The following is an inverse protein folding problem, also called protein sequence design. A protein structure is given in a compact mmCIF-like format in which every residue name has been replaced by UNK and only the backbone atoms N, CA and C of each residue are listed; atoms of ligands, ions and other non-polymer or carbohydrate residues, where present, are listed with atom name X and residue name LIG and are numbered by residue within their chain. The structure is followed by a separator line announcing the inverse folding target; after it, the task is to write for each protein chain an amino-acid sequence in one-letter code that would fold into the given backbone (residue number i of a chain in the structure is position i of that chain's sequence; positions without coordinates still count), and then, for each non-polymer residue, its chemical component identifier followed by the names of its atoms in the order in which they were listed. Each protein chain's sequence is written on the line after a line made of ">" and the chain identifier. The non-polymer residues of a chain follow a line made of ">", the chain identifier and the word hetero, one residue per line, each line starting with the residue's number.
data_IF_551146527285
#
_entry.id   IF_551146527285
#
_cell.length_a   1.000
_cell.length_b   1.000
_cell.length_c   1.000
_cell.angle_alpha   90.00
_cell.angle_beta   90.00
_cell.angle_gamma   90.00
#
_symmetry.space_group_name_H-M   'P 1'
#
loop_
_entity.id
_entity.type
_entity.pdbx_description
1 polymer ?
#
# COMPACT_ATOMS: atom_id res chain seq x y z
N UNK A 1 -55.45 -7.79 69.98
CA UNK A 1 -55.10 -6.38 69.04
C UNK A 1 -53.60 -6.69 68.33
N UNK A 2 -53.29 -7.54 67.10
CA UNK A 2 -52.29 -7.82 65.92
C UNK A 2 -52.07 -6.48 65.24
N UNK A 3 -50.94 -6.53 65.47
CA UNK A 3 -49.94 -5.52 64.85
C UNK A 3 -49.10 -5.71 63.67
N UNK A 4 -49.57 -5.83 62.25
CA UNK A 4 -49.28 -6.16 61.22
C UNK A 4 -48.00 -5.36 60.87
N UNK A 5 -46.62 -5.85 61.03
CA UNK A 5 -45.57 -5.49 60.31
C UNK A 5 -45.40 -4.87 58.97
N UNK A 6 -45.71 -4.04 58.19
CA UNK A 6 -45.64 -3.82 56.86
C UNK A 6 -43.99 -3.90 56.96
N UNK A 7 -43.04 -4.30 56.07
CA UNK A 7 -41.97 -4.50 55.50
C UNK A 7 -42.00 -4.49 54.27
N UNK A 8 -41.46 -3.27 53.96
CA UNK A 8 -41.32 -2.13 52.47
C UNK A 8 -40.19 -2.94 51.80
N UNK A 9 -40.28 -3.96 50.79
CA UNK A 9 -39.28 -4.14 50.00
C UNK A 9 -38.68 -3.48 48.78
N UNK A 10 -37.79 -2.47 49.32
CA UNK A 10 -36.96 -1.72 48.22
C UNK A 10 -36.86 -2.21 47.21
N UNK A 11 -36.61 -2.54 46.16
CA UNK A 11 -36.42 -3.19 44.81
C UNK A 11 -35.45 -1.96 43.97
N UNK A 12 -34.02 -2.42 44.57
CA UNK A 12 -32.97 -1.53 43.74
C UNK A 12 -32.44 -1.93 42.35
N UNK A 13 -33.38 -1.32 41.24
CA UNK A 13 -33.02 -1.22 40.03
C UNK A 13 -31.69 -0.80 39.66
N UNK A 14 -30.29 -2.27 39.65
CA UNK A 14 -29.42 -2.08 39.33
C UNK A 14 -29.81 -1.86 37.85
N UNK A 15 -29.03 -0.64 37.25
CA UNK A 15 -29.15 -0.52 35.88
C UNK A 15 -27.54 -0.96 35.40
N UNK A 16 -27.02 -2.34 35.21
CA UNK A 16 -25.70 -2.40 34.47
C UNK A 16 -25.34 -1.54 33.42
N UNK A 17 -24.26 -0.75 34.07
CA UNK A 17 -23.62 0.09 33.21
C UNK A 17 -22.39 -0.83 32.38
N UNK A 18 -23.20 -1.78 31.27
CA UNK A 18 -22.15 -2.32 30.49
C UNK A 18 -21.23 -1.86 29.85
N UNK A 19 -19.77 -2.12 30.27
CA UNK A 19 -18.71 -1.01 29.92
C UNK A 19 -19.10 -1.17 27.71
N UNK A 20 -19.42 0.32 27.55
CA UNK A 20 -19.37 0.06 26.12
C UNK A 20 -18.33 -0.59 25.41
N UNK A 21 -18.08 -1.63 24.91
CA UNK A 21 -16.83 -2.58 23.94
C UNK A 21 -16.79 -1.12 23.15
N UNK A 22 -15.44 -0.86 23.48
CA UNK A 22 -14.44 0.44 22.32
C UNK A 22 -14.73 -0.66 21.22
N UNK A 23 -15.70 0.36 20.09
CA UNK A 23 -15.42 -0.46 19.10
C UNK A 23 -14.58 -0.63 18.35
N UNK A 24 -14.06 -1.80 17.64
CA UNK A 24 -12.74 -1.87 17.07
C UNK A 24 -12.48 -1.18 15.98
N UNK A 25 -11.39 0.30 16.39
CA UNK A 25 -11.35 1.41 15.24
C UNK A 25 -10.70 0.59 14.15
N UNK A 26 -10.71 -0.56 13.33
CA UNK A 26 -10.62 -1.00 11.82
C UNK A 26 -10.15 0.22 11.04
N UNK A 27 -9.11 0.30 10.22
CA UNK A 27 -8.93 1.52 9.63
C UNK A 27 -8.13 0.90 8.31
N UNK A 28 -8.22 1.38 7.25
CA UNK A 28 -7.32 1.60 5.90
C UNK A 28 -7.01 2.46 5.74
N UNK A 29 -5.65 2.89 5.18
CA UNK A 29 -5.08 3.67 4.34
C UNK A 29 -4.77 3.47 3.19
N UNK A 30 -4.56 3.99 1.76
CA UNK A 30 -4.07 3.65 0.29
C UNK A 30 -2.84 4.64 0.34
N UNK A 31 -1.44 3.65 0.03
CA UNK A 31 -0.42 4.75 -0.36
C UNK A 31 -0.13 4.59 -1.37
N UNK A 32 0.00 5.57 -2.25
CA UNK A 32 0.42 6.22 -3.74
C UNK A 32 1.58 5.30 -3.60
N UNK A 33 2.13 5.37 -5.29
CA UNK A 33 3.62 5.11 -5.78
C UNK A 33 4.36 6.06 -6.12
N UNK A 34 5.33 6.54 -6.39
CA UNK A 34 5.92 7.14 -7.08
C UNK A 34 5.19 8.51 -7.68
N UNK A 35 5.08 9.85 -7.48
CA UNK A 35 4.57 11.06 -7.97
C UNK A 35 4.25 12.11 -6.64
N UNK A 36 3.86 13.24 -7.07
CA UNK A 36 2.99 14.26 -6.30
C UNK A 36 1.61 14.78 -7.02
N UNK A 37 0.56 13.85 -6.79
CA UNK A 37 -0.55 14.28 -6.85
C UNK A 37 -0.91 15.66 -6.22
N UNK A 38 -1.92 16.09 -7.32
CA UNK A 38 -2.88 17.06 -6.88
C UNK A 38 -3.66 16.41 -5.71
N UNK A 39 -4.60 15.74 -6.38
CA UNK A 39 -5.37 13.83 -5.61
C UNK A 39 -5.24 12.84 -5.79
N UNK A 40 -4.98 11.94 -4.89
CA UNK A 40 -4.36 10.44 -4.89
C UNK A 40 -5.79 9.58 -5.08
N UNK A 41 -6.50 10.19 -4.77
CA UNK A 41 -7.88 9.54 -4.27
C UNK A 41 -8.55 9.26 -6.24
N UNK A 42 -8.20 10.51 -6.47
CA UNK A 42 -8.86 10.64 -8.19
C UNK A 42 -7.59 10.00 -9.13
N UNK A 43 -6.61 10.56 -8.78
CA UNK A 43 -4.94 10.79 -10.02
C UNK A 43 -4.73 9.30 -9.82
N UNK A 44 -4.67 8.79 -8.61
CA UNK A 44 -3.77 7.68 -8.33
C UNK A 44 -4.41 6.09 -7.88
N UNK A 45 -5.19 6.26 -7.11
CA UNK A 45 -5.78 4.96 -6.55
C UNK A 45 -7.27 4.49 -7.29
N UNK A 46 -8.22 5.29 -7.88
CA UNK A 46 -9.14 5.14 -8.76
C UNK A 46 -10.27 5.14 -8.23
N UNK A 47 -11.60 5.86 -8.03
CA UNK A 47 -12.29 5.69 -6.51
C UNK A 47 -13.01 4.17 -6.49
N UNK A 48 -13.10 3.09 -7.67
CA UNK A 48 -13.86 1.62 -7.92
C UNK A 48 -13.22 1.43 -6.87
N UNK A 49 -11.63 0.66 -6.63
CA UNK A 49 -11.11 -0.18 -5.78
C UNK A 49 -10.86 0.21 -4.72
N UNK A 50 -11.01 1.65 -4.05
CA UNK A 50 -11.01 2.12 -2.97
C UNK A 50 -12.21 1.80 -2.03
N UNK A 51 -13.78 2.02 -2.91
CA UNK A 51 -14.89 1.61 -2.94
C UNK A 51 -15.07 0.51 -2.47
N UNK A 52 -14.62 -0.78 -3.13
CA UNK A 52 -14.60 -2.18 -3.17
C UNK A 52 -13.71 -2.60 -1.85
N UNK A 53 -12.67 -2.01 -1.61
CA UNK A 53 -11.87 -2.28 -0.11
C UNK A 53 -12.68 -1.99 1.15
N UNK A 54 -13.28 -0.78 0.88
CA UNK A 54 -13.70 0.18 2.20
C UNK A 54 -15.07 -0.54 2.52
N UNK A 55 -15.85 -1.26 1.68
CA UNK A 55 -16.75 -2.38 1.96
C UNK A 55 -16.64 -3.84 2.89
N UNK A 56 -15.31 -3.63 3.17
CA UNK A 56 -14.76 -4.68 4.25
C UNK A 56 -14.45 -3.88 5.44
N UNK A 57 -14.92 -3.17 5.80
CA UNK A 57 -14.73 -1.87 6.62
C UNK A 57 -15.98 -1.89 7.69
N UNK A 58 -15.73 -2.02 9.63
CA UNK A 58 -16.79 -1.84 10.19
C UNK A 58 -17.63 -0.50 9.68
N UNK A 59 -16.77 0.43 9.84
CA UNK A 59 -17.61 1.40 9.57
C UNK A 59 -16.77 1.86 7.81
N UNK A 60 -17.39 2.24 6.87
CA UNK A 60 -16.57 2.50 5.27
C UNK A 60 -16.33 3.78 5.17
N UNK A 61 -16.08 4.60 6.35
CA UNK A 61 -15.39 6.01 6.75
C UNK A 61 -14.40 5.75 7.08
N UNK A 62 -13.83 4.85 7.62
CA UNK A 62 -12.71 4.69 8.20
C UNK A 62 -11.35 4.24 6.84
N UNK A 63 -11.20 4.91 6.53
CA UNK A 63 -10.36 5.16 5.28
C UNK A 63 -9.77 6.60 4.94
N UNK A 64 -8.45 6.56 4.42
CA UNK A 64 -7.67 7.56 3.98
C UNK A 64 -6.66 7.38 3.24
N UNK A 65 -6.68 8.24 1.66
CA UNK A 65 -5.95 7.97 1.17
C UNK A 65 -4.83 9.11 0.84
N UNK A 66 -3.93 8.47 1.24
CA UNK A 66 -2.45 9.31 1.70
C UNK A 66 -2.07 10.20 0.01
N UNK A 67 -1.59 11.41 0.25
CA UNK A 67 -1.42 12.73 -0.87
C UNK A 67 -0.45 13.23 -0.67
N UNK A 68 1.04 12.65 -0.93
CA UNK A 68 2.21 12.94 -0.70
C UNK A 68 3.21 13.88 -1.54
N UNK A 69 4.30 14.17 -1.47
CA UNK A 69 5.26 13.99 -2.60
C UNK A 69 6.37 12.75 -2.44
N UNK A 70 6.30 11.70 -3.42
CA UNK A 70 6.98 11.07 -3.47
C UNK A 70 7.30 10.87 -4.58
N UNK A 71 7.49 12.11 -4.94
CA UNK A 71 9.31 12.36 -5.84
C UNK A 71 10.27 12.36 -4.93
N UNK A 72 9.85 12.57 -4.13
CA UNK A 72 11.29 12.63 -2.46
C UNK A 72 12.05 11.46 -2.18
N UNK A 73 12.97 11.15 -2.14
CA UNK A 73 13.35 10.18 -1.25
C UNK A 73 12.91 10.11 0.21
N UNK A 74 12.31 8.62 0.42
CA UNK A 74 11.62 8.37 1.55
C UNK A 74 11.72 8.89 2.64
N UNK A 75 13.16 8.91 3.31
CA UNK A 75 12.99 9.36 4.32
C UNK A 75 13.08 10.89 4.90
N UNK A 76 12.77 12.07 3.59
CA UNK A 76 12.30 12.97 3.04
C UNK A 76 11.52 13.68 4.23
N UNK A 77 11.08 15.04 4.80
CA UNK A 77 9.60 15.43 5.65
C UNK A 77 8.61 15.24 4.21
N UNK A 78 8.93 15.37 3.13
CA UNK A 78 7.68 15.28 2.14
C UNK A 78 7.08 14.50 1.69
N UNK A 79 7.85 12.91 1.82
CA UNK A 79 7.80 11.69 1.93
C UNK A 79 7.59 10.96 3.35
N UNK A 80 8.47 10.74 3.94
CA UNK A 80 7.76 9.83 5.10
C UNK A 80 7.39 10.94 6.39
N UNK A 81 7.54 12.23 6.11
CA UNK A 81 7.76 12.58 7.12
C UNK A 81 5.82 13.39 7.27
N UNK A 82 5.21 13.35 5.78
CA UNK A 82 4.32 13.88 5.32
C UNK A 82 2.97 12.73 5.79
N UNK A 83 3.78 11.26 4.68
CA UNK A 83 3.17 9.86 5.32
C UNK A 83 2.76 9.84 6.98
N UNK A 84 3.71 10.29 7.74
CA UNK A 84 3.16 9.69 9.02
C UNK A 84 2.53 10.62 9.81
N UNK A 85 2.45 11.86 9.21
CA UNK A 85 1.18 13.07 9.46
C UNK A 85 -0.22 13.24 8.78
N UNK A 86 -0.36 12.34 7.91
CA UNK A 86 -1.52 11.69 7.62
C UNK A 86 -2.19 10.64 8.25
N UNK A 87 -1.19 9.80 8.47
CA UNK A 87 -1.34 8.96 9.22
C UNK A 87 -1.50 8.82 10.58
N UNK A 88 -1.07 10.09 11.27
CA UNK A 88 -1.00 9.89 12.47
C UNK A 88 -2.54 10.93 13.01
N UNK A 89 -2.89 11.97 11.75
CA UNK A 89 -4.08 12.67 12.26
C UNK A 89 -5.39 11.70 12.27
N UNK A 90 -4.95 10.72 10.76
CA UNK A 90 -6.35 9.93 10.81
C UNK A 90 -6.52 8.67 11.87
N UNK A 91 -5.47 8.17 12.20
CA UNK A 91 -5.62 7.58 13.35
C UNK A 91 -5.98 8.25 14.79
N UNK A 92 -5.72 9.30 14.66
CA UNK A 92 -6.20 10.20 16.14
C UNK A 92 -7.61 11.14 15.68
N UNK A 93 -7.70 11.06 14.97
CA UNK A 93 -9.31 11.93 14.60
C UNK A 93 -10.35 10.56 14.31
N UNK A 94 -9.71 9.93 14.02
CA UNK A 94 -10.94 7.89 13.38
C UNK A 94 -10.74 7.34 14.60
N UNK A 95 -9.95 7.68 15.68
CA UNK A 95 -10.10 6.52 17.27
C UNK A 95 -9.42 5.28 15.97
N UNK A 96 -8.41 4.82 15.15
CA UNK A 96 -8.67 3.64 14.37
C UNK A 96 -7.45 3.13 15.87
N UNK A 97 -7.66 1.78 16.03
CA UNK A 97 -6.93 0.97 17.25
C UNK A 97 -5.74 0.10 16.30
N UNK A 98 -6.14 -0.22 14.87
CA UNK A 98 -6.36 -1.34 13.68
C UNK A 98 -5.87 -0.92 12.86
N UNK A 99 -4.66 -0.44 12.21
CA UNK A 99 -4.39 0.33 10.70
C UNK A 99 -4.00 -1.05 9.32
N UNK A 100 -4.75 -0.86 8.42
CA UNK A 100 -4.18 -1.82 7.21
C UNK A 100 -3.40 -0.72 6.47
N UNK A 101 -2.41 -1.18 5.88
CA UNK A 101 -1.96 0.13 4.67
C UNK A 101 -1.90 -0.93 3.69
N UNK A 102 -2.66 -0.74 2.57
CA UNK A 102 -2.79 -0.70 1.14
C UNK A 102 -1.64 -0.05 0.48
N UNK A 103 -0.39 -0.31 -0.15
CA UNK A 103 0.40 0.17 -0.67
C UNK A 103 1.12 0.29 -1.76
N UNK A 104 1.11 1.10 -2.79
CA UNK A 104 1.67 0.31 -3.75
C UNK A 104 2.86 1.14 -4.56
N UNK A 105 3.89 0.04 -5.21
CA UNK A 105 5.62 0.59 -5.82
C UNK A 105 6.33 1.22 -4.97
N UNK A 106 6.77 2.71 -4.97
CA UNK A 106 7.51 3.14 -4.04
C UNK A 106 7.30 3.45 -3.04
N UNK A 107 5.62 3.66 -2.91
CA UNK A 107 5.01 4.05 -1.11
C UNK A 107 5.22 2.60 -0.46
N UNK A 108 5.62 1.31 -1.25
CA UNK A 108 6.17 0.42 -0.08
C UNK A 108 7.34 0.37 0.31
N UNK A 109 8.78 1.24 -0.07
CA UNK A 109 9.40 1.83 0.84
C UNK A 109 9.74 2.73 1.17
N UNK A 110 8.60 4.28 1.18
CA UNK A 110 8.35 4.98 1.83
C UNK A 110 7.71 4.66 3.45
N UNK A 111 6.72 3.20 3.63
CA UNK A 111 6.32 2.55 4.78
C UNK A 111 7.49 1.67 5.28
N UNK A 112 8.04 1.07 4.44
CA UNK A 112 9.36 0.45 5.17
C UNK A 112 10.33 1.08 5.91
N UNK A 113 10.57 2.39 5.41
CA UNK A 113 11.08 3.69 5.76
C UNK A 113 10.94 3.43 7.35
N UNK A 114 9.37 3.99 7.50
CA UNK A 114 8.87 3.92 8.94
C UNK A 114 8.99 2.90 9.81
N UNK A 115 8.92 1.91 9.16
CA UNK A 115 9.16 0.70 9.80
C UNK A 115 10.50 0.21 10.39
N UNK A 116 11.43 0.66 9.74
CA UNK A 116 12.66 0.41 9.65
C UNK A 116 13.17 1.47 10.89
N UNK A 117 13.06 2.17 11.05
CA UNK A 117 13.62 2.84 11.35
C UNK A 117 13.01 4.09 12.73
N UNK A 118 12.05 3.14 13.76
CA UNK A 118 11.27 3.82 14.75
C UNK A 118 11.33 5.01 15.31
N UNK A 119 12.20 5.66 15.54
CA UNK A 119 12.76 6.76 16.16
C UNK A 119 13.07 7.99 15.61
N UNK A 120 13.39 7.78 14.24
CA UNK A 120 13.36 8.78 13.36
C UNK A 120 12.30 9.95 13.50
N UNK A 121 11.16 9.87 13.74
CA UNK A 121 10.36 10.77 13.97
C UNK A 121 9.67 10.53 14.99
N UNK A 122 8.51 11.45 16.01
CA UNK A 122 8.27 10.82 17.08
C UNK A 122 6.99 10.19 17.43
N UNK A 123 6.38 10.26 15.88
CA UNK A 123 5.00 9.80 15.32
C UNK A 123 5.06 8.62 14.93
N UNK A 124 6.43 7.85 14.50
CA UNK A 124 6.51 5.78 13.83
C UNK A 124 6.19 5.20 15.53
N UNK A 125 7.01 5.26 16.32
CA UNK A 125 6.40 4.30 17.63
C UNK A 125 4.57 4.21 17.74
N UNK A 126 4.14 5.16 17.50
CA UNK A 126 2.52 5.11 17.59
C UNK A 126 1.79 4.95 16.28
N UNK A 127 2.08 4.72 15.40
CA UNK A 127 1.81 4.13 13.78
C UNK A 127 2.20 2.75 13.68
N UNK A 128 3.61 2.40 14.01
CA UNK A 128 4.24 1.24 14.37
C UNK A 128 3.07 0.44 14.78
N UNK A 129 3.07 0.72 16.29
CA UNK A 129 2.10 -0.22 16.83
C UNK A 129 0.55 -0.19 16.97
N UNK A 130 -0.23 0.67 16.04
CA UNK A 130 -1.56 0.62 15.75
C UNK A 130 -1.73 -0.23 14.09
N UNK A 131 -0.36 -0.31 13.27
CA UNK A 131 -0.02 -1.31 11.85
C UNK A 131 -0.26 -2.32 12.12
N UNK A 132 -1.07 -3.06 11.77
CA UNK A 132 -1.40 -4.78 12.16
C UNK A 132 -1.26 -5.10 10.92
N UNK A 133 -1.09 -4.25 9.51
CA UNK A 133 -0.45 -5.05 8.53
C UNK A 133 -0.18 -4.14 7.29
N UNK A 134 0.79 -4.31 6.18
CA UNK A 134 0.77 -3.93 5.17
C UNK A 134 0.66 -4.98 4.07
N UNK A 135 -0.32 -4.62 2.66
CA UNK A 135 -0.12 -5.36 2.24
C UNK A 135 0.04 -4.38 0.46
N UNK A 136 1.21 -4.45 0.29
CA UNK A 136 2.06 -4.28 -0.53
C UNK A 136 1.74 -4.51 -1.94
N UNK A 137 1.24 -3.78 -3.12
CA UNK A 137 0.53 -4.03 -4.51
C UNK A 137 2.11 -3.95 -5.17
N UNK A 138 2.43 -4.52 -5.82
CA UNK A 138 3.96 -4.36 -6.66
C UNK A 138 5.26 -3.37 -5.96
N UNK A 139 5.57 -3.68 -4.90
CA UNK A 139 6.78 -3.11 -4.04
C UNK A 139 7.69 -2.79 -4.78
N UNK A 140 8.81 -1.79 -4.60
CA UNK A 140 9.78 -1.83 -5.35
C UNK A 140 11.09 -1.88 -4.86
N UNK A 141 10.81 -3.09 -3.85
CA UNK A 141 11.65 -3.57 -2.75
C UNK A 141 13.47 -3.29 -3.04
N UNK A 142 13.30 -4.07 -4.01
CA UNK A 142 14.85 -3.82 -4.87
C UNK A 142 15.15 -3.20 -5.86
N UNK A 143 14.45 -2.38 -6.14
CA UNK A 143 14.49 -1.27 -7.27
C UNK A 143 13.93 -1.98 -8.68
N UNK A 144 13.96 -1.21 -9.78
CA UNK A 144 13.91 -1.83 -10.87
C UNK A 144 15.06 -1.08 -11.97
N UNK A 145 15.39 -1.96 -13.17
CA UNK A 145 16.27 -1.57 -13.81
C UNK A 145 16.11 -0.11 -15.14
N UNK A 146 14.97 -0.01 -14.86
CA UNK A 146 14.45 1.00 -15.72
C UNK A 146 14.47 2.60 -15.00
N UNK A 147 15.16 2.36 -13.66
CA UNK A 147 15.01 3.24 -12.94
C UNK A 147 16.84 3.73 -13.58
N UNK A 148 17.30 2.76 -14.22
CA UNK A 148 18.93 2.93 -14.18
C UNK A 148 18.79 3.54 -15.52
N UNK A 149 17.73 3.13 -16.52
CA UNK A 149 17.59 3.46 -17.97
C UNK A 149 17.30 5.02 -17.60
N UNK A 150 16.69 5.15 -17.06
CA UNK A 150 15.88 6.82 -16.83
C UNK A 150 17.03 7.82 -16.31
N UNK A 151 17.44 7.35 -15.60
CA UNK A 151 19.25 8.27 -14.87
C UNK A 151 20.11 8.35 -15.96
N UNK A 152 20.63 7.07 -16.25
CA UNK A 152 22.06 6.90 -16.61
C UNK A 152 22.01 6.82 -18.29
N UNK A 153 20.83 6.64 -19.31
CA UNK A 153 20.39 6.48 -20.17
C UNK A 153 20.49 7.86 -21.31
N UNK A 154 20.68 7.87 -22.55
CA UNK A 154 20.32 8.68 -23.26
C UNK A 154 19.46 8.22 -24.55
N UNK A 155 19.17 6.79 -24.58
CA UNK A 155 18.02 7.14 -25.56
C UNK A 155 16.55 6.12 -25.46
N UNK A 156 16.22 7.20 -23.89
CA UNK A 156 15.43 6.56 -23.59
C UNK A 156 13.72 7.66 -24.26
N UNK A 157 14.39 8.66 -25.05
CA UNK A 157 13.42 10.06 -24.91
C UNK A 157 12.49 10.44 -25.76
N UNK A 158 12.06 8.96 -26.69
CA UNK A 158 11.01 9.16 -28.13
C UNK A 158 10.22 8.53 -27.82
N UNK A 159 10.12 7.41 -26.80
CA UNK A 159 8.60 6.46 -26.61
C UNK A 159 7.60 6.47 -25.53
N UNK A 160 8.31 7.18 -24.33
CA UNK A 160 8.24 6.79 -23.14
C UNK A 160 8.36 8.25 -22.63
N UNK A 161 7.93 9.33 -22.85
CA UNK A 161 7.75 10.95 -22.47
C UNK A 161 6.99 10.91 -20.95
N UNK A 162 6.23 10.34 -20.88
CA UNK A 162 5.39 10.00 -19.53
C UNK A 162 6.32 9.52 -18.24
N UNK A 163 7.96 9.16 -18.53
CA UNK A 163 8.61 8.54 -17.95
C UNK A 163 9.93 9.77 -17.53
N UNK A 164 10.27 10.23 -18.60
CA UNK A 164 11.58 11.30 -18.51
C UNK A 164 10.90 12.23 -17.21
N UNK A 165 9.85 12.37 -17.46
CA UNK A 165 9.26 13.59 -16.12
C UNK A 165 9.43 12.95 -14.61
N UNK A 166 10.24 11.78 -14.47
CA UNK A 166 10.38 10.99 -13.30
C UNK A 166 11.56 11.43 -13.14
N UNK A 167 12.56 11.86 -13.98
CA UNK A 167 14.22 12.31 -13.34
C UNK A 167 14.17 12.96 -11.74
N UNK A 168 13.80 12.31 -10.65
CA UNK A 168 13.60 13.33 -9.32
C UNK A 168 14.52 12.16 -8.20
N UNK A 169 14.56 12.23 -7.15
CA UNK A 169 14.62 11.31 -6.05
C UNK A 169 14.09 10.54 -5.78
N UNK A 170 12.61 9.83 -6.32
CA UNK A 170 12.26 8.65 -5.33
C UNK A 170 12.40 7.83 -7.30
N UNK A 171 12.47 8.40 -8.26
CA UNK A 171 13.26 7.22 -9.53
C UNK A 171 14.82 6.81 -9.36
N UNK A 172 15.47 8.04 -8.51
CA UNK A 172 16.71 7.86 -8.36
C UNK A 172 17.35 6.77 -7.14
N UNK A 173 15.65 6.87 -6.01
CA UNK A 173 16.52 5.75 -4.99
C UNK A 173 16.29 4.86 -5.60
N UNK A 174 15.11 4.27 -6.51
CA UNK A 174 14.41 2.77 -6.99
C UNK A 174 15.60 2.22 -8.05
N UNK A 175 16.75 3.00 -8.08
CA UNK A 175 17.77 2.56 -9.10
C UNK A 175 18.25 0.79 -8.33
N UNK A 176 18.33 -0.14 -8.55
CA UNK A 176 18.78 -1.30 -8.47
C UNK A 176 19.82 -1.37 -7.57
N UNK A 177 21.40 -0.58 -7.82
CA UNK A 177 22.33 -0.32 -7.06
C UNK A 177 21.93 0.68 -5.82
N UNK A 178 21.43 1.65 -5.48
CA UNK A 178 20.72 2.77 -4.88
C UNK A 178 19.82 1.62 -3.98
N UNK A 179 18.80 0.53 -4.02
CA UNK A 179 18.07 -0.09 -3.03
C UNK A 179 18.90 -0.87 -2.61
N UNK A 180 19.87 -1.98 -3.16
CA UNK A 180 21.02 -2.61 -2.55
C UNK A 180 21.54 -2.03 -1.51
N UNK A 181 21.63 -0.90 -1.59
CA UNK A 181 22.53 0.04 -0.33
C UNK A 181 21.63 -0.15 0.75
N UNK A 182 20.36 0.54 0.63
CA UNK A 182 19.28 0.73 1.34
C UNK A 182 18.77 -0.30 1.74
N UNK A 183 19.03 -1.47 1.62
CA UNK A 183 18.40 -2.74 2.02
C UNK A 183 19.38 -3.51 3.03
N UNK A 184 20.73 -2.74 2.51
CA UNK A 184 21.74 -3.58 3.79
C UNK A 184 21.94 -2.45 4.21
N UNK A 185 21.77 -1.35 4.55
CA UNK A 185 21.83 -0.39 5.78
C UNK A 185 20.59 -0.15 6.41
N UNK A 186 19.78 0.41 5.58
CA UNK A 186 18.78 1.26 6.11
C UNK A 186 17.55 0.85 6.53
N UNK A 187 16.86 0.02 5.71
CA UNK A 187 15.81 -0.94 5.52
C UNK A 187 15.85 -2.14 5.91
N UNK A 188 14.86 -2.36 6.80
CA UNK A 188 14.68 -4.02 6.94
C UNK A 188 14.08 -4.79 6.88
N UNK A 189 13.48 -6.04 6.63
CA UNK A 189 12.20 -7.07 5.77
C UNK A 189 13.26 -8.06 4.61
N UNK A 190 14.83 -7.32 4.28
CA UNK A 190 14.94 -8.24 3.48
C UNK A 190 16.15 -9.22 3.56
N UNK A 191 16.32 -10.09 2.94
CA UNK A 191 16.99 -11.44 3.24
C UNK A 191 18.76 -10.89 3.83
N UNK A 192 18.94 -10.92 4.70
CA UNK A 192 19.86 -10.78 5.41
C UNK A 192 19.46 -9.30 6.67
N UNK A 193 18.69 -9.23 6.95
CA UNK A 193 18.51 -7.91 7.35
C UNK A 193 17.33 -8.50 8.59
N UNK A 194 17.45 -7.74 9.58
CA UNK A 194 16.19 -7.86 10.38
C UNK A 194 15.05 -7.95 10.11
N UNK A 195 14.09 -8.26 10.61
CA UNK A 195 12.35 -8.48 10.48
C UNK A 195 11.96 -7.02 10.12
N UNK A 196 10.69 -7.03 9.21
CA UNK A 196 10.25 -5.66 9.97
C UNK A 196 8.91 -5.87 11.31
N UNK A 197 8.75 -4.96 11.76
CA UNK A 197 8.06 -4.91 13.44
C UNK A 197 6.15 -5.35 13.20
N UNK A 198 5.91 -5.19 11.47
CA UNK A 198 4.80 -5.21 11.44
C UNK A 198 4.68 -6.36 10.20
N UNK A 199 3.85 -7.26 9.78
CA UNK A 199 4.05 -7.78 8.92
C UNK A 199 3.63 -7.19 7.58
N UNK A 200 4.66 -7.47 6.30
CA UNK A 200 4.46 -6.50 5.02
C UNK A 200 4.69 -7.89 4.14
N UNK A 201 3.52 -7.67 3.52
CA UNK A 201 2.84 -8.79 2.80
C UNK A 201 3.00 -8.24 1.24
N UNK A 202 4.23 -8.39 0.14
CA UNK A 202 3.55 -8.52 -1.24
C UNK A 202 2.59 -8.99 -2.31
N UNK A 203 1.97 -8.25 -2.85
CA UNK A 203 1.29 -9.02 -4.16
C UNK A 203 2.01 -8.52 -5.48
N UNK A 204 2.37 -9.59 -6.04
CA UNK A 204 3.33 -9.62 -6.86
C UNK A 204 2.77 -9.88 -8.67
N UNK A 205 2.81 -8.73 -9.27
CA UNK A 205 2.61 -8.89 -10.53
C UNK A 205 3.33 -9.04 -11.56
N UNK A 206 2.91 -10.18 -12.30
CA UNK A 206 4.03 -11.22 -13.21
C UNK A 206 4.19 -10.83 -14.53
N UNK A 207 3.00 -10.68 -15.00
CA UNK A 207 2.92 -9.90 -16.56
C UNK A 207 2.13 -9.10 -16.73
N UNK A 208 2.21 -8.10 -17.81
CA UNK A 208 1.51 -7.38 -18.80
C UNK A 208 0.93 -7.83 -20.09
N UNK A 209 -0.78 -7.95 -20.16
CA UNK A 209 -1.18 -8.11 -21.29
C UNK A 209 -1.66 -6.82 -22.45
N UNK A 210 -1.57 -6.92 -23.49
CA UNK A 210 -2.23 -5.59 -24.34
C UNK A 210 -2.20 -6.07 -25.51
N UNK A 211 -3.13 -7.10 -25.49
CA UNK A 211 -3.57 -7.70 -26.63
C UNK A 211 -4.94 -6.85 -27.10
N UNK A 212 -5.12 -6.49 -28.39
CA UNK A 212 -5.92 -5.60 -28.73
C UNK A 212 -7.19 -6.36 -28.52
N UNK A 213 -7.67 -7.41 -29.00
CA UNK A 213 -8.79 -8.19 -29.22
C UNK A 213 -9.35 -8.85 -27.58
N UNK A 214 -8.46 -8.64 -26.49
CA UNK A 214 -8.70 -8.91 -25.23
C UNK A 214 -9.61 -7.78 -24.60
N UNK A 215 -9.82 -8.08 -23.77
CA UNK A 215 -11.06 -6.83 -22.97
C UNK A 215 -10.13 -6.91 -22.01
N UNK A 216 -9.47 -7.68 -21.12
CA UNK A 216 -9.03 -7.96 -20.11
C UNK A 216 -7.38 -6.96 -20.22
N UNK A 217 -7.30 -6.75 -21.49
CA UNK A 217 -5.85 -5.69 -21.40
C UNK A 217 -6.25 -4.26 -22.00
N UNK A 218 -8.02 -3.75 -21.64
CA UNK A 218 -8.27 -2.32 -21.42
C UNK A 218 -8.60 -2.07 -19.67
N UNK A 219 -8.54 -3.11 -19.32
CA UNK A 219 -8.59 -2.63 -17.72
C UNK A 219 -7.41 -1.89 -17.09
N UNK A 220 -7.66 -0.63 -17.14
CA UNK A 220 -6.44 0.55 -16.44
C UNK A 220 -5.93 0.83 -17.78
N UNK A 221 -6.71 1.13 -18.87
CA UNK A 221 -6.22 1.80 -20.08
C UNK A 221 -5.01 1.15 -20.54
N UNK A 222 -5.65 0.49 -22.10
CA UNK A 222 -5.00 0.36 -23.25
C UNK A 222 -3.63 0.84 -23.71
N UNK A 223 -3.82 2.07 -23.62
CA UNK A 223 -2.03 2.43 -24.10
C UNK A 223 -1.03 2.85 -23.03
N UNK A 224 -1.90 2.72 -21.43
CA UNK A 224 -0.73 2.64 -20.28
C UNK A 224 0.25 1.14 -20.18
N UNK A 225 -1.11 0.14 -20.89
CA UNK A 225 -0.86 -1.56 -21.02
C UNK A 225 0.63 -1.70 -21.84
N UNK A 226 -0.05 -1.26 -23.07
CA UNK A 226 1.05 -1.31 -24.23
C UNK A 226 2.46 -0.99 -23.72
N UNK A 227 2.32 0.32 -23.24
CA UNK A 227 3.77 0.79 -22.85
C UNK A 227 4.79 0.13 -21.76
N UNK A 228 3.33 -0.50 -20.49
CA UNK A 228 4.46 -0.77 -19.71
C UNK A 228 4.59 -2.53 -20.27
N UNK A 229 4.31 -2.86 -21.29
CA UNK A 229 4.83 -4.53 -22.02
C UNK A 229 6.13 -4.10 -23.42
N UNK A 230 5.89 -2.53 -23.59
CA UNK A 230 6.97 -2.26 -23.82
C UNK A 230 8.41 -1.99 -23.29
N UNK A 231 8.40 -1.73 -22.19
CA UNK A 231 8.79 -1.50 -20.92
C UNK A 231 9.83 -2.73 -20.28
N UNK A 232 8.97 -4.20 -20.88
CA UNK A 232 9.35 -5.60 -20.26
C UNK A 232 10.73 -5.79 -21.07
N UNK A 233 11.12 -5.45 -22.06
CA UNK A 233 12.64 -5.37 -23.10
C UNK A 233 14.09 -4.96 -21.73
N UNK A 234 13.20 -4.35 -20.49
CA UNK A 234 14.32 -4.09 -20.17
C UNK A 234 14.43 -4.35 -18.32
N UNK A 235 13.56 -5.19 -18.32
CA UNK A 235 13.19 -6.10 -17.08
C UNK A 235 13.12 -7.96 -17.47
N UNK A 236 13.04 -8.19 -16.75
CA UNK A 236 12.84 -9.96 -16.52
C UNK A 236 11.45 -10.62 -17.11
N UNK A 237 11.75 -11.68 -17.61
CA UNK A 237 10.25 -12.45 -17.57
C UNK A 237 9.20 -11.80 -17.24
N UNK A 238 9.50 -12.22 -15.77
CA UNK A 238 8.33 -11.96 -14.42
C UNK A 238 8.33 -10.68 -14.16
N UNK A 239 7.60 -9.87 -14.56
CA UNK A 239 7.49 -8.19 -14.24
C UNK A 239 6.31 -7.97 -14.89
N UNK A 240 5.81 -6.85 -13.98
CA UNK A 240 4.55 -6.24 -14.09
C UNK A 240 4.68 -5.20 -15.28
N UNK A 241 5.67 -5.04 -16.02
CA UNK A 241 5.90 -4.27 -17.03
C UNK A 241 6.85 -2.54 -16.28
N UNK A 242 6.74 -2.44 -14.75
CA UNK A 242 7.27 -1.56 -14.56
C UNK A 242 8.73 -2.52 -13.49
N UNK A 243 8.63 -3.56 -12.61
CA UNK A 243 9.14 -4.11 -11.60
C UNK A 243 8.91 -5.47 -11.89
N UNK A 244 10.27 -5.50 -11.55
CA UNK A 244 10.79 -7.29 -11.60
C UNK A 244 9.81 -7.99 -10.66
N UNK A 245 9.16 -9.31 -10.58
CA UNK A 245 8.66 -10.12 -9.41
C UNK A 245 9.95 -10.56 -8.28
N UNK A 246 11.71 -10.39 -8.85
CA UNK A 246 12.49 -10.28 -7.63
C UNK A 246 12.48 -9.38 -6.98
N UNK A 247 12.39 -7.95 -7.10
CA UNK A 247 12.64 -6.79 -6.69
C UNK A 247 11.03 -6.90 -5.63
N UNK A 248 9.78 -6.90 -6.34
CA UNK A 248 8.65 -6.91 -5.67
C UNK A 248 8.39 -7.86 -4.30
N UNK A 249 9.25 -9.20 -4.65
CA UNK A 249 9.35 -10.24 -3.59
C UNK A 249 10.98 -9.54 -2.61
N UNK A 250 11.19 -8.78 -2.63
CA UNK A 250 12.33 -9.30 -1.61
C UNK A 250 12.30 -8.35 -0.35
N UNK A 251 11.13 -7.95 0.11
CA UNK A 251 11.09 -7.93 0.98
C UNK A 251 9.80 -8.01 1.78
N UNK A 252 9.97 -8.64 2.65
CA UNK A 252 8.34 -9.66 3.79
C UNK A 252 8.60 -10.24 3.46
N UNK A 253 7.41 -10.74 3.21
CA UNK A 253 7.11 -12.31 2.43
C UNK A 253 5.88 -12.00 1.30
N UNK A 254 5.46 -13.25 0.71
CA UNK A 254 4.51 -12.83 -0.42
C UNK A 254 2.92 -13.41 -0.43
N UNK A 255 2.52 -12.71 -0.45
CA UNK A 255 0.84 -13.02 0.06
C UNK A 255 0.23 -13.93 -1.17
N UNK A 256 0.47 -13.11 -2.75
CA UNK A 256 0.47 -14.24 -3.49
C UNK A 256 1.10 -13.60 -4.70
N UNK A 257 0.98 -13.87 -5.68
CA UNK A 257 1.22 -13.76 -7.38
C UNK A 257 0.01 -13.80 -8.01
N UNK A 258 -0.14 -12.48 -8.93
CA UNK A 258 -1.45 -12.35 -9.51
C UNK A 258 -2.41 -13.49 -9.97
N UNK A 259 -1.82 -14.12 -10.99
CA UNK A 259 -2.29 -15.32 -11.80
C UNK A 259 -2.78 -16.24 -10.77
N UNK A 260 -2.43 -16.38 -9.48
CA UNK A 260 -3.26 -17.44 -8.54
C UNK A 260 -4.18 -17.17 -7.69
N UNK A 261 -4.82 -16.12 -7.46
CA UNK A 261 -6.12 -15.36 -7.15
C UNK A 261 -6.57 -14.28 -8.18
N UNK A 262 -6.47 -13.71 -9.17
CA UNK A 262 -7.04 -12.93 -9.48
C UNK A 262 -8.14 -13.79 -10.79
N UNK A 263 -9.58 -13.29 -10.85
CA UNK A 263 -10.10 -13.68 -12.18
C UNK A 263 -9.76 -13.83 -13.05
N UNK A 264 -9.96 -15.61 -13.78
CA UNK A 264 -9.12 -15.52 -15.07
C UNK A 264 -7.97 -15.93 -14.99
N UNK A 265 -7.20 -15.92 -13.83
CA UNK A 265 -5.63 -16.45 -13.21
C UNK A 265 -5.13 -15.08 -14.26
N UNK A 266 -5.50 -13.80 -14.69
CA UNK A 266 -5.15 -12.64 -15.43
C UNK A 266 -3.91 -12.08 -14.79
N UNK A 267 -2.65 -11.77 -15.53
CA UNK A 267 -1.88 -10.66 -14.72
C UNK A 267 -2.07 -9.32 -14.30
N UNK A 268 -1.79 -8.86 -13.39
CA UNK A 268 -1.55 -7.46 -12.78
C UNK A 268 -0.23 -6.37 -13.57
N UNK A 269 -0.55 -6.18 -14.19
CA UNK A 269 0.41 -5.01 -14.89
C UNK A 269 0.72 -4.14 -13.33
N UNK A 270 1.62 -3.08 -13.53
CA UNK A 270 2.28 -1.95 -12.45
C UNK A 270 0.97 -0.80 -12.74
N UNK A 271 -0.17 -0.90 -13.51
CA UNK A 271 -1.21 0.23 -13.95
C UNK A 271 -2.83 -0.16 -13.30
N UNK A 272 -2.45 -1.75 -13.60
CA UNK A 272 -3.79 -2.45 -13.27
C UNK A 272 -3.91 -2.92 -11.18
N UNK A 273 -2.63 -3.13 -11.16
CA UNK A 273 -2.54 -3.18 -9.86
C UNK A 273 -2.70 -1.67 -8.52
N UNK A 274 -3.69 -0.83 -9.32
CA UNK A 274 -3.87 0.14 -8.69
C UNK A 274 -5.28 0.55 -9.00
N UNK A 275 -6.32 -0.20 -9.34
CA UNK A 275 -7.82 -0.55 -10.20
C UNK A 275 -8.52 -1.38 -9.69
N UNK A 276 -9.72 -1.51 -9.93
CA UNK A 276 -11.03 -2.70 -9.70
C UNK A 276 -10.76 -3.92 -10.71
N UNK A 277 -9.22 -4.02 -11.03
CA UNK A 277 -9.27 -4.87 -12.16
C UNK A 277 -8.61 -6.66 -11.42
N UNK A 278 -9.97 -7.56 -12.30
CA UNK A 278 -9.52 -9.06 -12.06
C UNK A 278 -9.66 -9.74 -10.98
N UNK A 279 -10.89 -8.85 -9.81
CA UNK A 279 -11.46 -8.62 -8.75
C UNK A 279 -10.09 -8.58 -7.43
N UNK A 280 -9.03 -7.69 -8.18
CA UNK A 280 -8.31 -7.41 -6.69
C UNK A 280 -8.86 -6.53 -5.50
N UNK A 281 -9.80 -5.61 -5.83
CA UNK A 281 -10.59 -5.15 -4.75
C UNK A 281 -11.13 -5.85 -4.06
N UNK A 282 -11.93 -7.12 -4.41
CA UNK A 282 -12.17 -8.40 -3.37
C UNK A 282 -11.41 -8.64 -2.94
N UNK A 283 -10.57 -9.19 -2.95
CA UNK A 283 -8.74 -9.47 -2.89
C UNK A 283 -8.74 -9.20 -1.65
N UNK A 284 -8.49 -7.75 -1.53
CA UNK A 284 -8.46 -6.65 -1.07
C UNK A 284 -8.98 -6.31 0.77
N UNK A 285 -10.78 -6.18 -0.08
CA UNK A 285 -11.25 -6.15 0.99
C UNK A 285 -11.36 -7.57 1.75
N UNK A 286 -11.63 -8.85 1.29
CA UNK A 286 -11.54 -9.74 2.47
C UNK A 286 -10.45 -10.26 3.55
N UNK A 287 -9.41 -9.58 2.98
CA UNK A 287 -8.27 -9.39 3.71
C UNK A 287 -7.94 -8.72 5.10
N UNK A 288 -8.46 -7.54 4.83
CA UNK A 288 -8.85 -6.56 5.66
C UNK A 288 -8.81 -6.95 7.39
N UNK A 289 -9.74 -8.08 7.62
CA UNK A 289 -10.20 -8.74 9.10
C UNK A 289 -9.32 -9.81 9.45
N UNK A 290 -8.95 -10.49 8.19
CA UNK A 290 -7.45 -11.39 8.18
C UNK A 290 -6.15 -11.01 9.33
#
# INVERSE_FOLDING_TARGET
>A
MHSTALRSTALALLVGLQPAQAADGLGVAFVHGTGAHTNALRDYWQPAIIDSVRQGLPDRRNYVVINCDFNQYMWKPKAAGCLAGQLSGFIESRGITRLVVITHSNGGNVVRWILSNPTYDRRYPKIIQTLQKVTALAPSSAGTPLADAVVNGSTFETLLGWLLGLRNDAVRQQQVGHMATYNAQNLYGTGGRPALPTPFRAVVGSDVDSAPTDADSYCGGYAANLGLEFTRNWLSSCSDGFLDCSSQKAAGTVWFTDTARTHGAEPLSHNQSRRACFGLGTLLRDDLTQ
#
